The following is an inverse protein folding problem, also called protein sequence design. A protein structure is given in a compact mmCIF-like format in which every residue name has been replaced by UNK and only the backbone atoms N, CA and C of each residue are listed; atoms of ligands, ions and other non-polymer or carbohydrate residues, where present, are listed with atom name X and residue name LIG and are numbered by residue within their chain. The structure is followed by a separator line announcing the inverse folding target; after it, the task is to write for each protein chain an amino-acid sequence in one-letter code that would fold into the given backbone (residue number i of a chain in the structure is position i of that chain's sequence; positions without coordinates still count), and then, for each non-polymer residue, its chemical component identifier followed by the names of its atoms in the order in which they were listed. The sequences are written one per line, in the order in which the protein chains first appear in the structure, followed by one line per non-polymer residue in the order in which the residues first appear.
data_IF_738813126144
#
_entry.id   IF_738813126144
#
_cell.length_a   1.000
_cell.length_b   1.000
_cell.length_c   1.000
_cell.angle_alpha   90.00
_cell.angle_beta   90.00
_cell.angle_gamma   90.00
#
_symmetry.space_group_name_H-M   'P 1'
#
loop_
_entity.id
_entity.type
_entity.pdbx_description
1 polymer ?
#
# COMPACT_ATOMS: atom_id res chain seq x y z
N UNK A 1 -6.50 24.95 8.82
CA UNK A 1 -6.88 25.18 7.81
C UNK A 1 -6.75 24.16 6.83
N UNK A 2 -5.69 23.12 7.18
CA UNK A 2 -5.05 22.21 6.11
C UNK A 2 -5.72 21.17 5.48
N UNK A 3 -5.43 20.56 4.26
CA UNK A 3 -5.70 19.33 3.90
C UNK A 3 -4.90 18.66 3.54
N UNK A 4 -4.79 17.28 4.04
CA UNK A 4 -3.63 16.23 3.45
C UNK A 4 -4.51 14.60 3.11
N UNK A 5 -3.41 14.39 2.09
CA UNK A 5 -3.72 13.06 1.44
C UNK A 5 -2.62 12.15 1.79
N UNK A 6 -3.15 11.30 1.84
CA UNK A 6 -2.03 9.80 2.12
C UNK A 6 -2.77 8.83 1.18
N UNK A 7 -1.69 8.27 0.63
CA UNK A 7 -1.90 6.68 0.13
C UNK A 7 -0.99 5.88 0.70
N UNK A 8 -1.64 4.68 1.25
CA UNK A 8 -1.07 3.81 2.00
C UNK A 8 -1.22 2.29 1.51
N UNK A 9 -0.54 1.06 1.43
CA UNK A 9 -1.12 -0.07 1.66
C UNK A 9 -1.40 0.00 2.85
N UNK A 10 -2.37 -1.36 2.75
CA UNK A 10 -3.15 -1.46 4.14
C UNK A 10 -3.59 -2.97 4.50
N UNK A 11 -3.32 -3.83 5.37
CA UNK A 11 -3.93 -5.28 5.55
C UNK A 11 -5.33 -4.75 6.34
N UNK A 12 -5.66 -6.21 5.99
CA UNK A 12 -7.38 -6.05 6.97
C UNK A 12 -7.21 -6.13 8.52
N UNK A 13 -8.18 -5.05 9.04
CA UNK A 13 -8.25 -5.14 10.75
C UNK A 13 -8.20 -6.42 11.05
N UNK A 14 -8.90 -7.64 10.85
CA UNK A 14 -8.98 -8.24 11.24
C UNK A 14 -7.60 -9.80 11.76
N UNK A 15 -6.40 -9.56 10.83
CA UNK A 15 -4.99 -10.32 10.51
C UNK A 15 -4.20 -8.80 11.64
N UNK A 16 -4.09 -7.66 11.51
CA UNK A 16 -3.16 -6.71 11.88
C UNK A 16 -2.43 -7.00 12.87
N UNK A 17 -3.23 -7.33 14.07
CA UNK A 17 -2.39 -7.51 15.48
C UNK A 17 -1.04 -8.80 15.30
N UNK A 18 -1.57 -9.85 14.54
CA UNK A 18 -1.34 -11.16 14.28
C UNK A 18 0.20 -10.61 13.35
N UNK A 19 0.14 -9.77 12.13
CA UNK A 19 1.13 -9.12 11.35
C UNK A 19 1.82 -8.72 11.90
N UNK A 20 1.49 -7.36 12.66
CA UNK A 20 2.60 -6.58 13.67
C UNK A 20 3.92 -7.59 14.58
N UNK A 21 3.27 -8.34 14.67
CA UNK A 21 4.17 -9.67 15.81
C UNK A 21 4.82 -10.87 14.36
N UNK A 22 4.33 -11.14 13.62
CA UNK A 22 5.09 -12.23 12.72
C UNK A 22 5.72 -11.55 12.13
N UNK A 23 6.93 -12.51 11.51
CA UNK A 23 8.29 -12.02 10.10
C UNK A 23 7.67 -13.03 9.28
N UNK A 24 7.29 -12.44 8.04
CA UNK A 24 6.98 -12.73 7.03
C UNK A 24 8.32 -12.33 6.18
N UNK A 25 8.21 -12.99 4.54
CA UNK A 25 9.06 -13.15 3.85
C UNK A 25 9.59 -11.52 3.60
N UNK A 26 8.72 -10.78 3.36
CA UNK A 26 8.65 -9.34 3.15
C UNK A 26 9.61 -8.84 4.26
N UNK A 27 9.47 -8.84 5.83
CA UNK A 27 9.89 -8.33 6.53
C UNK A 27 11.56 -8.71 7.14
N UNK A 28 11.03 -9.90 6.42
CA UNK A 28 12.55 -10.79 6.52
C UNK A 28 13.70 -10.71 5.05
N UNK A 29 13.47 -9.92 3.97
CA UNK A 29 14.25 -9.62 2.77
C UNK A 29 14.06 -8.70 2.50
N UNK A 30 13.04 -8.09 2.05
CA UNK A 30 12.35 -6.90 0.92
C UNK A 30 12.88 -5.41 2.25
N UNK A 31 11.98 -5.53 3.14
CA UNK A 31 11.81 -4.61 3.93
C UNK A 31 12.08 -4.53 4.97
N UNK A 32 13.25 -5.28 6.01
CA UNK A 32 13.04 -5.16 7.54
C UNK A 32 12.88 -4.28 8.40
N UNK A 33 11.88 -4.41 9.36
CA UNK A 33 11.41 -3.36 10.13
C UNK A 33 10.22 -3.15 9.90
N UNK A 34 9.75 -2.87 8.73
CA UNK A 34 8.31 -2.67 7.94
C UNK A 34 7.55 -3.20 8.97
N UNK A 35 6.01 -2.38 8.50
CA UNK A 35 5.00 -3.15 9.39
C UNK A 35 3.61 -2.14 8.48
N UNK A 36 3.04 -3.08 7.97
CA UNK A 36 1.86 -2.42 6.89
C UNK A 36 0.62 -2.39 7.83
N UNK A 37 0.12 -0.99 8.22
CA UNK A 37 -0.87 -0.68 8.72
C UNK A 37 -2.26 -1.35 8.31
N UNK A 38 -3.36 -1.22 9.39
CA UNK A 38 -4.64 -1.39 9.12
C UNK A 38 -5.54 -0.31 8.99
N UNK A 39 -6.14 -0.09 8.38
CA UNK A 39 -7.39 1.23 8.38
C UNK A 39 -7.64 1.69 9.58
N UNK A 40 -8.11 1.09 10.96
CA UNK A 40 -8.38 1.19 11.80
C UNK A 40 -7.48 1.57 12.73
N UNK A 41 -5.65 1.22 12.51
CA UNK A 41 -4.56 1.49 13.11
C UNK A 41 -4.28 3.27 13.21
N UNK A 42 -4.40 2.81 11.54
CA UNK A 42 -4.16 4.48 10.97
C UNK A 42 -5.22 4.92 11.37
N UNK A 43 -6.51 5.73 10.92
CA UNK A 43 -7.56 6.06 12.24
C UNK A 43 -7.69 6.26 13.53
N UNK A 44 -7.02 5.71 14.46
CA UNK A 44 -7.16 5.85 15.59
C UNK A 44 -5.92 6.75 15.92
N UNK A 45 -4.73 6.04 15.05
CA UNK A 45 -3.37 7.31 15.39
C UNK A 45 -3.83 8.44 14.83
N UNK A 46 -4.32 8.85 13.80
CA UNK A 46 -4.56 10.18 13.52
C UNK A 46 -5.76 10.63 14.53
N UNK A 47 -6.87 10.35 15.33
CA UNK A 47 -7.59 10.58 15.89
C UNK A 47 -6.93 10.93 17.50
N UNK A 48 -5.69 10.23 17.90
CA UNK A 48 -4.83 10.30 18.99
C UNK A 48 -4.18 11.65 18.90
N UNK A 49 -3.25 11.86 17.56
CA UNK A 49 -2.61 12.57 17.54
C UNK A 49 -2.62 14.09 17.03
N UNK A 50 -3.71 13.74 16.24
CA UNK A 50 -4.42 15.31 15.71
C UNK A 50 -6.10 15.70 15.71
N UNK A 51 -6.00 16.40 15.19
CA UNK A 51 -7.98 17.09 14.62
C UNK A 51 -8.23 16.89 13.56
N UNK A 52 -7.67 16.18 12.87
CA UNK A 52 -7.59 15.93 11.83
C UNK A 52 -8.48 14.44 11.79
N UNK A 53 -9.97 14.88 10.57
CA UNK A 53 -10.95 14.25 9.81
C UNK A 53 -10.58 13.34 8.68
N UNK A 54 -11.02 11.96 8.48
CA UNK A 54 -10.63 11.40 7.96
C UNK A 54 -12.38 11.78 6.77
N UNK A 55 -12.36 12.27 5.43
CA UNK A 55 -13.39 12.98 4.60
C UNK A 55 -13.60 12.37 3.33
N UNK A 56 -12.68 11.39 3.17
CA UNK A 56 -12.37 10.65 1.65
C UNK A 56 -11.69 9.78 1.89
N UNK A 57 -12.19 8.47 1.43
CA UNK A 57 -11.15 6.88 1.10
C UNK A 57 -12.01 6.52 0.12
N UNK A 58 -10.53 5.97 -1.07
CA UNK A 58 -10.67 5.17 -2.51
C UNK A 58 -9.75 4.24 -2.19
N UNK A 59 -10.64 2.96 -2.31
CA UNK A 59 -9.51 1.65 -2.50
C UNK A 59 -9.43 1.47 -3.83
N UNK A 60 -7.80 1.62 -4.13
CA UNK A 60 -7.50 1.49 -5.17
C UNK A 60 -7.03 0.27 -5.73
N UNK A 61 -6.51 -0.77 -4.88
CA UNK A 61 -6.44 -2.39 -4.84
C UNK A 61 -6.06 -2.77 -6.22
N UNK A 62 -7.23 -2.93 -6.99
CA UNK A 62 -7.10 -3.27 -8.02
C UNK A 62 -6.17 -3.30 -9.46
N UNK A 63 -6.10 -1.42 -8.85
CA UNK A 63 -5.05 -1.25 -9.82
C UNK A 63 -3.34 -1.19 -9.32
N UNK A 64 -3.13 -1.31 -8.30
CA UNK A 64 -1.86 -1.86 -7.85
C UNK A 64 -1.60 -3.27 -7.64
N UNK A 65 -2.45 -4.15 -7.98
CA UNK A 65 -2.09 -5.47 -8.67
C UNK A 65 -2.02 -5.57 -9.76
N UNK A 66 -2.71 -4.90 -10.74
CA UNK A 66 -2.03 -4.60 -12.32
C UNK A 66 -0.68 -3.82 -12.38
N UNK A 67 -0.30 -2.95 -11.41
CA UNK A 67 0.78 -2.50 -11.23
C UNK A 67 2.06 -3.26 -10.96
N UNK A 68 2.30 -4.12 -10.29
CA UNK A 68 2.78 -5.18 -9.81
C UNK A 68 3.16 -6.00 -11.22
N UNK A 69 2.46 -6.92 -11.43
CA UNK A 69 2.17 -7.48 -13.15
C UNK A 69 3.07 -6.61 -14.08
N UNK A 70 2.76 -5.71 -14.26
CA UNK A 70 3.73 -4.93 -15.16
C UNK A 70 5.20 -4.70 -14.97
N UNK A 71 5.49 -3.98 -13.57
CA UNK A 71 6.42 -4.12 -13.14
C UNK A 71 7.30 -5.25 -13.25
N UNK A 72 7.05 -6.61 -12.78
CA UNK A 72 7.28 -8.03 -13.16
C UNK A 72 7.49 -7.76 -14.42
N UNK A 73 6.44 -8.27 -15.46
CA UNK A 73 6.67 -8.07 -16.86
C UNK A 73 8.06 -7.36 -17.68
N UNK A 74 8.35 -5.63 -16.86
CA UNK A 74 9.16 -4.79 -17.35
C UNK A 74 10.75 -5.16 -16.76
N UNK A 75 10.22 -5.83 -15.20
CA UNK A 75 11.63 -6.47 -14.64
C UNK A 75 11.93 -7.44 -16.21
N UNK A 76 11.28 -8.56 -16.61
CA UNK A 76 12.22 -9.71 -17.19
C UNK A 76 12.31 -9.29 -18.29
N UNK A 77 11.59 -8.32 -19.30
CA UNK A 77 11.90 -7.94 -20.15
C UNK A 77 13.69 -7.00 -20.46
N UNK A 78 13.84 -6.26 -18.87
CA UNK A 78 15.23 -6.09 -18.91
C UNK A 78 16.27 -7.34 -18.32
N UNK A 79 15.88 -8.29 -18.43
CA UNK A 79 16.96 -8.98 -17.54
C UNK A 79 18.05 -9.08 -17.92
N UNK A 80 18.77 -9.34 -19.25
CA UNK A 80 20.00 -8.82 -19.55
C UNK A 80 20.66 -7.56 -19.09
N UNK A 81 19.86 -7.25 -18.74
CA UNK A 81 20.57 -5.46 -17.89
C UNK A 81 20.48 -5.52 -16.39
N UNK A 82 19.98 -5.99 -15.88
CA UNK A 82 20.02 -7.17 -14.38
C UNK A 82 21.11 -7.65 -14.68
N UNK A 83 21.23 -8.72 -15.40
CA UNK A 83 22.70 -9.29 -15.03
C UNK A 83 24.11 -8.40 -15.02
N UNK A 84 23.65 -7.40 -16.12
CA UNK A 84 25.15 -6.65 -16.78
C UNK A 84 25.67 -5.67 -15.44
N UNK A 85 24.14 -5.55 -14.40
CA UNK A 85 24.54 -5.10 -12.96
C UNK A 85 25.56 -5.59 -11.98
N UNK A 86 25.57 -7.70 -12.15
CA UNK A 86 26.27 -8.09 -11.65
C UNK A 86 25.61 -8.45 -10.53
N UNK A 87 24.13 -8.13 -10.42
CA UNK A 87 23.16 -9.30 -9.71
C UNK A 87 23.10 -10.53 -9.90
N UNK A 88 23.39 -11.36 -8.82
CA UNK A 88 23.07 -13.05 -8.93
C UNK A 88 21.66 -13.28 -9.14
N UNK A 89 21.74 -14.90 -9.91
CA UNK A 89 20.21 -15.83 -10.16
C UNK A 89 19.71 -15.48 -9.07
N UNK A 90 20.23 -15.32 -7.73
CA UNK A 90 19.52 -15.27 -6.05
C UNK A 90 18.51 -14.21 -6.01
N UNK A 91 18.95 -13.49 -6.38
CA UNK A 91 18.35 -11.55 -6.51
C UNK A 91 17.56 -11.78 -7.45
N UNK A 92 18.13 -12.16 -8.66
CA UNK A 92 16.70 -11.96 -10.20
C UNK A 92 15.70 -13.25 -9.73
N UNK A 93 15.45 -14.30 -8.71
CA UNK A 93 14.71 -15.43 -8.23
C UNK A 93 13.71 -15.11 -7.23
N UNK A 94 14.55 -14.15 -6.35
CA UNK A 94 14.01 -13.42 -4.66
C UNK A 94 13.23 -12.18 -5.52
N UNK A 95 13.42 -11.37 -6.63
CA UNK A 95 12.86 -10.64 -6.99
C UNK A 95 11.41 -11.22 -7.45
N UNK A 96 11.58 -11.84 -8.59
CA UNK A 96 10.41 -12.87 -9.01
C UNK A 96 9.41 -13.29 -8.22
N UNK A 97 9.56 -13.89 -6.81
CA UNK A 97 8.83 -13.89 -5.86
C UNK A 97 7.95 -12.99 -5.18
N UNK A 98 9.48 -12.15 -4.98
CA UNK A 98 8.59 -11.06 -4.09
C UNK A 98 7.20 -9.93 -4.94
N UNK A 99 7.47 -9.59 -6.44
CA UNK A 99 6.57 -9.47 -7.35
C UNK A 99 5.38 -10.29 -7.30
N UNK A 100 5.42 -11.31 -7.06
CA UNK A 100 4.18 -12.11 -7.63
C UNK A 100 4.03 -12.38 -6.37
N UNK A 101 4.08 -12.35 -5.43
CA UNK A 101 3.85 -13.08 -3.71
C UNK A 101 3.20 -11.49 -3.31
N UNK A 102 3.12 -10.25 -3.94
CA UNK A 102 2.69 -9.23 -3.68
C UNK A 102 1.15 -8.77 -4.42
N UNK A 103 1.76 -8.89 -5.88
CA UNK A 103 0.86 -9.03 -6.69
C UNK A 103 -0.42 -10.22 -6.11
N UNK A 104 0.15 -11.64 -5.70
CA UNK A 104 -1.13 -12.22 -5.51
C UNK A 104 -1.77 -11.73 -3.83
N UNK A 105 -1.32 -11.04 -3.12
CA UNK A 105 -2.03 -10.45 -1.86
C UNK A 105 -2.92 -9.56 -2.15
N UNK A 106 -2.87 -8.77 -2.98
CA UNK A 106 -3.84 -7.53 -3.86
C UNK A 106 -4.79 -8.29 -4.41
N UNK A 107 -4.53 -9.46 -5.35
CA UNK A 107 -5.53 -9.67 -6.14
C UNK A 107 -6.67 -10.53 -5.08
N UNK A 108 -6.06 -11.07 -4.03
CA UNK A 108 -6.65 -11.98 -3.29
C UNK A 108 -7.09 -10.77 -1.83
N UNK A 109 -6.84 -9.87 -2.21
CA UNK A 109 -7.67 -8.84 -0.94
C UNK A 109 -7.24 -8.68 -0.01
N UNK A 110 -5.68 -9.56 0.12
CA UNK A 110 -5.43 -9.80 2.08
C UNK A 110 -4.33 -8.47 1.88
N UNK A 111 -3.65 -7.83 1.19
CA UNK A 111 -3.62 -6.35 0.89
C UNK A 111 -4.11 -5.46 0.42
N UNK A 112 -4.78 -3.95 0.48
CA UNK A 112 -4.99 -3.38 -0.09
C UNK A 112 -4.14 -2.10 -0.28
N UNK A 113 -4.77 -1.56 -1.18
CA UNK A 113 -4.13 0.13 -1.28
C UNK A 113 -5.53 1.44 -1.43
N UNK A 114 -4.69 2.31 -0.70
CA UNK A 114 -6.20 3.27 -0.19
C UNK A 114 -5.52 4.70 -0.58
N UNK A 115 -6.26 5.40 -0.67
CA UNK A 115 -6.01 6.95 -0.96
C UNK A 115 -6.91 7.52 0.11
N UNK A 116 -6.46 8.89 1.14
CA UNK A 116 -7.40 9.03 2.19
C UNK A 116 -7.26 10.37 2.54
N UNK A 117 -8.32 11.23 2.28
CA UNK A 117 -8.04 12.44 2.57
C UNK A 117 -8.57 13.24 3.72
N UNK A 118 -7.62 13.77 4.15
CA UNK A 118 -7.85 14.43 5.67
C UNK A 118 -7.84 15.73 5.97
N UNK A 119 -8.79 16.30 6.58
CA UNK A 119 -8.87 17.86 7.03
C UNK A 119 -8.78 18.38 8.20
N UNK A 120 -8.58 19.07 8.15
CA UNK A 120 -8.50 20.10 9.61
C UNK A 120 -10.20 20.24 9.56
N UNK A 121 -10.54 20.81 10.72
CA UNK A 121 -11.72 21.39 11.03
C UNK A 121 -12.65 22.94 10.31
N UNK A 122 -11.23 23.75 9.81
CA UNK A 122 -12.14 24.90 9.40
C UNK A 122 -11.24 24.95 7.94
N UNK A 123 -11.11 23.33 7.60
CA UNK A 123 -11.12 23.65 6.15
C UNK A 123 -12.20 23.78 5.42
N UNK A 124 -12.10 24.40 4.44
CA UNK A 124 -13.70 24.79 3.49
C UNK A 124 -13.04 24.37 1.98
N UNK A 125 -12.41 23.85 1.96
CA UNK A 125 -12.27 23.34 0.65
C UNK A 125 -13.78 22.64 0.26
N UNK A 126 -13.86 22.75 -1.31
CA UNK A 126 -15.20 21.77 -1.71
C UNK A 126 -14.73 20.05 -1.50
N UNK A 127 -15.79 19.21 -0.69
CA UNK A 127 -15.70 18.01 -0.83
C UNK A 127 -15.44 17.57 -2.09
N UNK A 128 -15.14 16.06 -1.97
CA UNK A 128 -14.08 15.47 -3.48
C UNK A 128 -15.74 14.26 -3.66
N UNK A 129 -17.12 15.28 -3.73
CA UNK A 129 -18.38 14.41 -3.71
C UNK A 129 -18.85 14.44 -5.41
N UNK A 130 -19.22 13.38 -6.10
CA UNK A 130 -20.30 13.66 -7.27
C UNK A 130 -21.35 14.70 -7.01
N UNK A 131 -21.45 15.17 -8.12
CA UNK A 131 -22.49 16.20 -7.91
C UNK A 131 -23.93 15.40 -7.49
N UNK A 132 -24.89 15.51 -5.95
CA UNK A 132 -26.16 15.28 -6.17
C UNK A 132 -27.05 14.91 -7.16
N UNK A 133 -27.34 14.54 -8.07
CA UNK A 133 -28.54 14.23 -9.15
C UNK A 133 -29.84 14.42 -8.13
N UNK A 134 -30.09 15.46 -8.70
CA UNK A 134 -31.77 15.24 -8.03
C UNK A 134 -32.83 14.63 -9.09
#
# INVERSE_FOLDING_TARGET
NGMMLLQAITMTDQVFERHKRSVDFIKRYIFPGSCIPSIAAMSRSIARASDLKLVHLEDITPHYARTLRIWRERFFANIDKVRYLGLPETFIRMWDYYLSYCEAGFAERYLGDVQMILTKPLCRRPPLLAPLVT
#
